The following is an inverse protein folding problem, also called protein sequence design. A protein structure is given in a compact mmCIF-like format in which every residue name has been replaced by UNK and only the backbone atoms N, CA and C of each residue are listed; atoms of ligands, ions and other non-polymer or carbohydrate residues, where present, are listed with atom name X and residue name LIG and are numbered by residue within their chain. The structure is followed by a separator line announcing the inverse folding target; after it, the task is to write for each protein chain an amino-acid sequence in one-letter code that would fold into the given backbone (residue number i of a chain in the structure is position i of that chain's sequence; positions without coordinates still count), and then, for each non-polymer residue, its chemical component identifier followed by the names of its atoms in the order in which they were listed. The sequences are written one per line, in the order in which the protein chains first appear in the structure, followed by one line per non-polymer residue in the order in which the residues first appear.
data_IF_762129749519
#
_entry.id   IF_762129749519
#
_cell.length_a   1.000
_cell.length_b   1.000
_cell.length_c   1.000
_cell.angle_alpha   90.00
_cell.angle_beta   90.00
_cell.angle_gamma   90.00
#
_symmetry.space_group_name_H-M   'P 1'
#
loop_
_entity.id
_entity.type
_entity.pdbx_description
1 polymer ?
#
# COMPACT_ATOMS: atom_id res chain seq x y z
N UNK A 1 -24.97 -1.38 -43.45
CA UNK A 1 -23.68 -0.48 -42.51
C UNK A 1 -24.35 0.48 -41.20
N UNK A 2 -24.32 -0.83 -39.97
CA UNK A 2 -24.97 -0.18 -38.96
C UNK A 2 -23.91 0.33 -38.18
N UNK A 3 -23.64 1.32 -37.77
CA UNK A 3 -22.27 1.68 -36.79
C UNK A 3 -22.61 0.92 -35.70
N UNK A 4 -22.04 0.27 -35.28
CA UNK A 4 -21.43 -0.51 -33.94
C UNK A 4 -21.19 1.07 -33.07
N UNK A 5 -21.51 1.58 -32.25
CA UNK A 5 -21.98 2.36 -30.98
C UNK A 5 -21.03 1.60 -30.02
N UNK A 6 -20.06 2.39 -29.96
CA UNK A 6 -18.98 1.71 -28.60
C UNK A 6 -19.22 1.64 -27.16
N UNK A 7 -19.76 0.80 -26.75
CA UNK A 7 -20.64 0.99 -25.37
C UNK A 7 -19.03 1.34 -24.60
N UNK A 8 -19.63 2.06 -23.58
CA UNK A 8 -18.54 2.55 -22.83
C UNK A 8 -17.59 3.88 -22.96
N UNK A 9 -18.10 4.76 -23.31
CA UNK A 9 -17.35 6.65 -22.99
C UNK A 9 -18.79 7.47 -22.30
N UNK A 10 -18.58 7.06 -21.15
CA UNK A 10 -19.41 8.32 -20.48
C UNK A 10 -18.46 9.35 -21.00
N UNK A 11 -19.18 10.35 -21.48
CA UNK A 11 -18.83 12.07 -21.83
C UNK A 11 -18.33 12.11 -20.27
N UNK A 12 -16.67 12.76 -20.25
CA UNK A 12 -16.50 12.84 -19.36
C UNK A 12 -17.05 14.17 -18.42
N UNK A 13 -17.65 13.44 -16.96
CA UNK A 13 -18.80 14.39 -16.15
C UNK A 13 -17.77 15.69 -15.81
N UNK A 14 -16.35 15.29 -15.54
CA UNK A 14 -15.64 16.07 -14.53
C UNK A 14 -14.31 15.86 -15.53
N UNK A 15 -13.87 17.22 -15.66
CA UNK A 15 -12.26 17.75 -15.75
C UNK A 15 -11.13 16.72 -15.06
N UNK A 16 -10.29 16.16 -15.82
CA UNK A 16 -9.02 15.75 -15.16
C UNK A 16 -8.77 16.31 -14.04
N UNK A 17 -8.46 17.35 -13.67
CA UNK A 17 -8.14 18.30 -12.62
C UNK A 17 -9.11 18.24 -11.29
N UNK A 18 -10.78 18.17 -11.77
CA UNK A 18 -11.62 18.54 -10.74
C UNK A 18 -11.80 16.84 -10.07
N UNK A 19 -11.63 15.68 -11.03
CA UNK A 19 -11.65 14.43 -10.16
C UNK A 19 -10.50 14.35 -9.65
N UNK A 20 -9.52 14.35 -9.76
CA UNK A 20 -8.60 14.64 -8.39
C UNK A 20 -8.56 15.39 -7.67
N UNK A 21 -8.90 16.51 -7.78
CA UNK A 21 -9.48 17.71 -6.26
C UNK A 21 -10.92 16.78 -5.46
N UNK A 22 -11.80 16.24 -6.38
CA UNK A 22 -12.31 15.61 -5.59
C UNK A 22 -12.06 14.53 -4.92
N UNK A 23 -11.68 13.49 -5.83
CA UNK A 23 -11.15 12.46 -4.66
C UNK A 23 -9.90 12.50 -3.62
N UNK A 24 -8.63 13.59 -3.55
CA UNK A 24 -8.45 14.53 -2.42
C UNK A 24 -9.13 14.74 -1.19
N UNK A 25 -10.16 15.98 -1.80
CA UNK A 25 -11.13 16.02 -1.30
C UNK A 25 -12.12 15.41 0.25
N UNK A 26 -12.27 14.08 -1.06
CA UNK A 26 -13.13 12.89 -0.50
C UNK A 26 -12.14 12.36 0.51
N UNK A 27 -11.07 12.28 0.07
CA UNK A 27 -9.64 11.61 1.27
C UNK A 27 -9.55 12.62 2.69
N UNK A 28 -9.42 13.86 2.43
CA UNK A 28 -9.32 14.92 3.41
C UNK A 28 -10.33 14.68 4.65
N UNK A 29 -11.79 14.75 3.67
CA UNK A 29 -13.35 14.80 5.14
C UNK A 29 -13.11 13.57 5.17
N UNK A 30 -12.71 12.58 4.82
CA UNK A 30 -12.95 11.05 5.28
C UNK A 30 -11.70 10.91 6.45
N UNK A 31 -11.08 11.21 6.24
CA UNK A 31 -10.26 11.16 7.32
C UNK A 31 -10.25 12.29 8.40
N UNK A 32 -10.91 13.25 8.03
CA UNK A 32 -11.21 14.26 9.38
C UNK A 32 -12.32 13.41 9.97
N UNK A 33 -13.60 13.36 9.43
CA UNK A 33 -14.73 12.54 9.68
C UNK A 33 -14.53 11.41 10.63
N UNK A 34 -13.27 10.08 10.22
CA UNK A 34 -13.01 9.18 10.75
C UNK A 34 -12.22 9.77 11.95
N UNK A 35 -11.28 10.59 11.73
CA UNK A 35 -10.69 11.58 13.53
C UNK A 35 -11.69 11.85 14.74
N UNK A 36 -12.21 12.44 14.02
CA UNK A 36 -13.08 13.27 15.49
C UNK A 36 -14.44 12.44 15.67
N UNK A 37 -15.18 11.42 14.48
CA UNK A 37 -16.52 11.17 15.19
C UNK A 37 -16.06 9.28 15.62
N UNK A 38 -15.02 8.81 14.86
CA UNK A 38 -14.27 7.30 15.30
C UNK A 38 -13.23 7.15 16.53
N UNK A 39 -11.82 7.89 15.73
CA UNK A 39 -11.18 7.63 16.82
C UNK A 39 -10.71 8.09 18.05
N UNK A 40 -10.71 9.86 17.94
CA UNK A 40 -11.46 10.10 19.26
C UNK A 40 -11.49 9.43 20.24
N UNK A 41 -13.18 9.34 20.33
CA UNK A 41 -13.92 8.70 21.14
C UNK A 41 -13.29 7.34 21.29
N UNK A 42 -12.81 6.69 20.72
CA UNK A 42 -12.16 5.35 21.04
C UNK A 42 -11.08 5.49 21.71
N UNK A 43 -10.33 6.21 21.16
CA UNK A 43 -9.12 6.45 22.10
C UNK A 43 -9.08 6.86 23.11
N UNK A 44 -10.31 7.70 23.43
CA UNK A 44 -10.55 7.98 24.92
C UNK A 44 -10.80 7.18 25.89
N UNK A 45 -12.14 6.11 25.00
CA UNK A 45 -12.63 5.28 26.21
C UNK A 45 -11.45 4.54 25.97
N UNK A 46 -10.47 3.70 25.36
CA UNK A 46 -9.95 2.53 25.56
C UNK A 46 -8.32 3.17 26.54
N UNK A 47 -7.87 4.30 26.63
CA UNK A 47 -6.47 5.03 26.88
C UNK A 47 -6.84 6.32 28.04
N UNK A 48 -8.18 7.31 28.09
CA UNK A 48 -8.41 7.84 29.16
C UNK A 48 -7.83 9.23 28.83
N UNK A 49 -7.00 9.12 27.33
CA UNK A 49 -6.37 10.09 26.49
C UNK A 49 -6.93 11.32 26.03
N UNK A 50 -6.96 12.62 26.46
CA UNK A 50 -8.05 13.76 25.83
C UNK A 50 -7.38 14.60 24.88
N UNK A 51 -7.90 14.98 24.05
CA UNK A 51 -7.73 15.38 22.42
C UNK A 51 -6.43 15.79 22.61
N UNK A 52 -5.87 16.65 23.63
CA UNK A 52 -4.57 16.77 22.94
C UNK A 52 -3.34 15.23 23.27
N UNK A 53 -3.39 15.21 24.20
CA UNK A 53 -3.29 14.19 24.75
C UNK A 53 -2.46 12.93 23.21
N UNK A 54 -4.05 11.96 22.57
CA UNK A 54 -4.26 11.33 21.62
C UNK A 54 -3.52 12.08 20.31
N UNK A 55 -3.17 13.32 20.01
CA UNK A 55 -2.69 13.58 18.77
C UNK A 55 -0.87 13.80 18.95
N UNK A 56 -0.49 13.71 20.39
CA UNK A 56 0.52 13.87 20.35
C UNK A 56 1.38 12.75 21.42
N UNK A 57 1.39 13.12 22.60
CA UNK A 57 1.53 11.91 23.70
C UNK A 57 1.44 10.45 23.40
N UNK A 58 0.07 10.13 22.85
CA UNK A 58 -0.29 8.90 22.25
C UNK A 58 1.16 8.35 21.27
N UNK A 59 1.97 9.21 20.99
CA UNK A 59 2.90 8.50 19.44
C UNK A 59 4.26 8.56 19.86
N UNK A 60 4.49 9.38 20.91
CA UNK A 60 5.28 9.68 21.18
C UNK A 60 6.15 9.19 22.65
N UNK A 61 4.61 8.70 23.80
CA UNK A 61 5.17 8.12 24.55
C UNK A 61 3.78 6.81 24.84
N UNK A 62 3.70 6.05 24.34
CA UNK A 62 2.28 5.04 24.26
C UNK A 62 2.42 4.49 25.14
N UNK A 63 3.02 3.85 25.99
CA UNK A 63 2.90 3.03 27.31
C UNK A 63 2.57 4.15 28.01
N UNK A 64 2.73 4.79 28.50
CA UNK A 64 2.29 6.03 29.16
C UNK A 64 0.81 5.74 29.66
N UNK A 65 0.03 5.16 28.50
CA UNK A 65 -1.52 5.10 28.59
C UNK A 65 -1.63 3.60 28.47
N UNK A 66 -2.92 3.08 28.80
CA UNK A 66 -3.44 1.73 29.35
C UNK A 66 -4.41 1.53 27.60
N UNK A 67 -4.21 0.12 27.57
CA UNK A 67 -4.54 -0.22 26.18
C UNK A 67 -4.34 0.37 25.19
N UNK A 68 -2.99 1.51 25.22
CA UNK A 68 -2.50 2.05 23.64
C UNK A 68 -2.47 1.51 22.87
N UNK A 69 -1.56 -0.13 22.26
CA UNK A 69 -1.64 -0.74 21.82
C UNK A 69 -2.83 -1.29 20.78
N UNK A 70 -3.85 -1.54 21.71
CA UNK A 70 -5.02 -1.61 21.07
C UNK A 70 -5.93 -0.31 20.24
N UNK A 71 -5.86 0.62 20.96
CA UNK A 71 -6.45 1.82 20.55
C UNK A 71 -5.32 2.39 19.29
N UNK A 72 -4.32 2.28 19.02
CA UNK A 72 -3.16 2.91 18.08
C UNK A 72 -3.86 1.77 16.76
N UNK A 73 -3.57 0.38 17.38
CA UNK A 73 -4.10 -0.42 15.78
C UNK A 73 -5.69 -0.15 15.34
N UNK A 74 -6.23 -0.09 16.47
CA UNK A 74 -8.21 0.32 15.96
C UNK A 74 -7.57 1.87 15.07
N UNK A 75 -7.11 2.77 15.45
CA UNK A 75 -6.95 3.75 14.63
C UNK A 75 -6.42 3.97 13.29
N UNK A 76 -5.34 2.79 13.51
CA UNK A 76 -4.87 2.46 12.06
C UNK A 76 -6.02 1.91 11.03
N UNK A 77 -6.05 1.24 11.63
CA UNK A 77 -7.27 0.21 11.14
C UNK A 77 -8.91 1.29 10.06
N UNK A 78 -8.79 2.03 11.27
CA UNK A 78 -10.06 3.01 10.96
C UNK A 78 -9.73 4.36 9.65
N UNK A 79 -8.49 4.46 10.16
CA UNK A 79 -7.95 5.45 9.26
C UNK A 79 -7.75 4.94 8.19
N UNK A 80 -7.06 3.52 8.01
CA UNK A 80 -6.91 3.21 6.54
C UNK A 80 -8.14 2.31 5.56
N UNK A 81 -9.51 2.06 6.66
CA UNK A 81 -10.47 2.31 5.82
C UNK A 81 -11.22 3.66 5.20
N UNK A 82 -11.21 4.57 6.46
CA UNK A 82 -12.02 5.26 5.63
C UNK A 82 -10.90 6.39 4.72
N UNK A 83 -9.68 6.47 4.67
CA UNK A 83 -8.67 7.10 4.09
C UNK A 83 -8.69 6.97 2.28
N UNK A 84 -8.91 5.11 2.10
CA UNK A 84 -8.35 4.43 1.33
C UNK A 84 -9.37 3.78 0.70
N UNK A 85 -9.97 2.83 1.50
CA UNK A 85 -11.56 2.27 0.99
C UNK A 85 -12.70 2.64 0.91
N UNK A 86 -12.68 3.28 1.92
CA UNK A 86 -14.10 4.47 1.89
C UNK A 86 -14.21 5.18 0.54
N UNK A 87 -12.80 6.03 0.99
CA UNK A 87 -12.75 7.09 -0.43
C UNK A 87 -12.97 6.77 -1.73
N UNK A 88 -11.95 5.17 -1.88
CA UNK A 88 -12.66 5.18 -3.65
C UNK A 88 -13.46 4.41 -3.61
N UNK A 89 -14.46 3.23 -2.72
CA UNK A 89 -15.62 3.14 -3.03
C UNK A 89 -16.39 4.29 -2.99
N UNK A 90 -16.75 5.47 -2.18
CA UNK A 90 -18.04 6.26 -2.58
C UNK A 90 -16.84 7.42 -3.68
N UNK A 91 -16.01 7.78 -4.28
CA UNK A 91 -15.36 8.08 -5.34
C UNK A 91 -16.11 7.57 -6.75
N UNK A 92 -16.40 5.84 -6.38
CA UNK A 92 -16.38 5.21 -7.48
C UNK A 92 -18.01 5.34 -7.30
N UNK A 93 -18.76 5.16 -6.87
CA UNK A 93 -20.46 5.62 -6.55
C UNK A 93 -20.90 6.91 -6.79
N UNK A 94 -20.28 7.65 -6.51
CA UNK A 94 -20.61 9.40 -6.47
C UNK A 94 -19.93 9.34 -7.93
N UNK A 95 -18.69 9.50 -8.20
CA UNK A 95 -18.22 10.29 -9.23
C UNK A 95 -18.44 9.57 -10.57
N UNK A 96 -17.74 8.04 -10.58
CA UNK A 96 -17.31 7.06 -11.82
C UNK A 96 -19.18 6.92 -12.06
N UNK A 97 -20.19 6.29 -11.27
CA UNK A 97 -21.06 5.86 -11.65
C UNK A 97 -20.66 4.36 -12.02
N UNK A 98 -19.99 4.15 -11.78
CA UNK A 98 -19.72 2.66 -12.37
C UNK A 98 -19.46 1.17 -11.17
N UNK A 99 -19.80 0.39 -11.18
CA UNK A 99 -19.47 -0.80 -10.37
C UNK A 99 -17.90 -1.07 -10.43
N UNK A 100 -17.26 -1.07 -8.98
CA UNK A 100 -15.91 -1.72 -9.24
C UNK A 100 -15.77 -2.75 -9.92
N UNK A 101 -15.07 -2.81 -11.17
CA UNK A 101 -14.81 -3.97 -11.99
C UNK A 101 -13.72 -4.27 -10.83
N UNK A 102 -13.94 -5.26 -9.81
CA UNK A 102 -12.52 -5.57 -9.39
C UNK A 102 -11.65 -7.00 -10.06
N UNK A 103 -12.44 -7.40 -11.48
CA UNK A 103 -12.14 -8.39 -12.38
C UNK A 103 -12.60 -8.16 -13.81
N UNK A 104 -11.90 -7.58 -14.76
CA UNK A 104 -12.07 -7.33 -15.87
C UNK A 104 -12.31 -8.22 -16.70
N UNK A 105 -11.51 -9.32 -16.49
CA UNK A 105 -11.32 -10.33 -17.27
C UNK A 105 -11.23 -12.23 -16.73
N UNK A 106 -11.79 -11.96 -15.54
CA UNK A 106 -11.68 -12.90 -15.01
C UNK A 106 -10.23 -13.42 -14.15
N UNK A 107 -10.36 -14.60 -13.12
CA UNK A 107 -9.23 -15.29 -12.70
C UNK A 107 -8.20 -15.91 -13.68
N UNK A 108 -6.95 -15.05 -13.18
CA UNK A 108 -5.73 -15.52 -13.83
C UNK A 108 -5.49 -17.20 -13.34
N UNK A 109 -4.49 -17.44 -14.05
CA UNK A 109 -4.11 -18.78 -14.16
C UNK A 109 -3.42 -19.44 -12.87
N UNK A 110 -3.47 -20.05 -12.23
CA UNK A 110 -3.22 -20.35 -10.61
C UNK A 110 -1.13 -20.23 -10.23
N UNK A 111 -0.95 -20.36 -12.09
CA UNK A 111 0.63 -20.34 -12.09
C UNK A 111 1.10 -18.84 -11.47
N UNK A 112 -0.15 -17.58 -12.00
CA UNK A 112 0.20 -16.71 -11.94
C UNK A 112 0.53 -16.05 -10.77
N UNK A 113 -0.63 -16.27 -9.72
CA UNK A 113 -0.30 -16.50 -8.37
C UNK A 113 0.99 -16.85 -7.61
N UNK A 114 1.06 -18.10 -8.28
CA UNK A 114 2.41 -18.40 -7.70
C UNK A 114 3.94 -17.32 -8.07
N UNK A 115 3.92 -17.33 -9.57
CA UNK A 115 4.80 -16.40 -9.64
C UNK A 115 4.77 -15.54 -9.16
N UNK A 116 3.47 -14.41 -8.58
CA UNK A 116 3.75 -13.08 -7.55
C UNK A 116 4.27 -13.40 -6.80
N UNK A 117 3.45 -14.65 -5.70
CA UNK A 117 4.08 -14.92 -4.54
C UNK A 117 5.55 -14.89 -4.63
N UNK A 118 6.34 -16.01 -5.54
CA UNK A 118 7.76 -16.09 -5.90
C UNK A 118 8.68 -14.34 -6.08
N UNK A 119 8.09 -13.67 -6.73
CA UNK A 119 8.40 -12.38 -7.05
C UNK A 119 8.82 -11.35 -6.02
N UNK A 120 7.46 -11.21 -5.23
CA UNK A 120 7.58 -10.48 -3.62
C UNK A 120 8.17 -11.00 -3.20
N UNK A 121 8.43 -12.34 -2.48
CA UNK A 121 9.42 -13.00 -2.08
C UNK A 121 10.63 -12.74 -2.53
N UNK A 122 11.28 -12.94 -3.20
CA UNK A 122 12.89 -12.74 -4.12
C UNK A 122 13.10 -11.37 -4.13
N UNK A 123 11.94 -10.89 -4.37
CA UNK A 123 12.52 -9.19 -4.75
C UNK A 123 13.04 -8.38 -3.51
N UNK A 124 12.67 -9.06 -2.14
CA UNK A 124 13.61 -8.69 -0.61
C UNK A 124 14.41 -7.95 -1.17
N UNK A 125 15.53 -9.24 -0.95
CA UNK A 125 17.20 -8.52 -1.16
C UNK A 125 17.61 -7.56 -2.02
N UNK A 126 16.98 -7.03 -2.95
CA UNK A 126 17.10 -6.46 -3.98
C UNK A 126 16.54 -5.03 -3.56
N UNK A 127 15.49 -4.98 -3.25
CA UNK A 127 14.42 -3.60 -2.42
C UNK A 127 15.65 -3.57 -0.67
N UNK A 128 16.39 -4.37 -0.63
CA UNK A 128 17.05 -3.86 0.48
C UNK A 128 18.29 -2.91 0.04
N UNK A 129 19.20 -3.42 -1.04
CA UNK A 129 20.27 -2.46 -2.05
C UNK A 129 19.79 -0.84 -2.57
N UNK A 130 18.30 -0.84 -2.49
CA UNK A 130 18.02 0.11 -3.29
C UNK A 130 17.57 0.95 -2.24
N UNK A 131 17.38 0.54 -0.55
CA UNK A 131 16.73 0.79 0.50
C UNK A 131 18.48 1.70 1.49
N UNK A 132 18.77 0.87 1.38
CA UNK A 132 20.49 1.39 1.13
C UNK A 132 20.97 2.30 0.97
N UNK A 133 20.96 2.44 -0.84
CA UNK A 133 21.03 3.73 -1.64
C UNK A 133 20.06 4.76 -1.48
N UNK A 134 19.10 4.82 -1.26
CA UNK A 134 18.31 5.72 -0.88
C UNK A 134 18.01 6.78 0.48
N UNK A 135 19.19 5.52 1.76
CA UNK A 135 19.51 6.29 3.06
C UNK A 135 20.93 7.20 2.87
N UNK A 136 21.61 6.82 1.86
CA UNK A 136 22.74 7.59 1.48
C UNK A 136 22.26 9.06 0.63
N UNK A 137 20.99 9.61 0.67
CA UNK A 137 20.76 10.85 -0.17
C UNK A 137 20.33 12.10 1.20
N UNK A 138 21.06 13.14 0.73
CA UNK A 138 21.37 14.25 2.22
C UNK A 138 19.77 14.86 2.53
N UNK A 139 18.82 14.24 3.39
CA UNK A 139 17.41 14.75 3.87
C UNK A 139 17.92 15.36 4.54
N UNK A 140 16.95 16.84 4.68
CA UNK A 140 17.04 17.98 6.07
C UNK A 140 16.24 16.88 7.12
N UNK A 141 16.88 18.05 8.27
CA UNK A 141 16.94 16.99 9.65
C UNK A 141 15.68 16.62 10.17
N UNK A 142 14.72 17.93 9.75
CA UNK A 142 12.98 17.63 9.78
C UNK A 142 12.62 16.59 9.22
N UNK A 143 12.88 15.84 8.52
CA UNK A 143 12.23 14.19 7.85
C UNK A 143 13.28 13.76 8.55
N UNK A 144 14.56 13.29 8.99
CA UNK A 144 15.28 12.68 9.59
C UNK A 144 14.71 12.07 10.87
N UNK A 145 14.34 13.29 11.51
CA UNK A 145 13.62 13.60 12.99
C UNK A 145 12.37 12.45 13.30
N UNK A 146 11.52 13.04 12.13
CA UNK A 146 10.12 12.42 11.89
C UNK A 146 9.99 10.97 11.67
N UNK A 147 11.34 10.47 10.73
CA UNK A 147 11.21 9.40 10.70
C UNK A 147 11.81 8.38 12.08
N UNK A 148 12.53 9.13 12.24
CA UNK A 148 12.93 8.36 13.73
C UNK A 148 11.54 8.22 15.00
N UNK A 149 10.64 8.84 14.55
CA UNK A 149 9.25 9.03 15.58
C UNK A 149 8.58 7.82 15.06
N UNK A 150 8.63 7.91 13.59
CA UNK A 150 7.50 6.75 13.22
C UNK A 150 8.20 5.47 12.91
N UNK A 151 9.95 4.82 13.30
CA UNK A 151 10.29 4.19 13.54
C UNK A 151 10.17 3.46 15.04
N UNK A 152 10.35 4.32 16.14
CA UNK A 152 9.59 3.93 17.19
C UNK A 152 8.20 3.53 17.26
N UNK A 153 7.37 4.28 16.67
CA UNK A 153 6.25 3.30 16.67
C UNK A 153 5.53 2.33 15.97
N UNK A 154 6.77 2.42 15.02
CA UNK A 154 6.08 0.71 14.21
C UNK A 154 6.94 -0.43 14.94
N UNK A 155 8.42 -0.23 15.52
CA UNK A 155 8.31 -1.06 16.34
C UNK A 155 7.34 -1.39 17.71
N UNK A 156 6.77 -0.10 18.28
CA UNK A 156 5.77 -0.44 19.54
C UNK A 156 4.37 -1.03 18.62
N UNK A 157 4.13 -0.86 17.64
CA UNK A 157 2.54 -1.66 16.55
C UNK A 157 3.25 -3.11 16.72
N UNK A 158 4.24 -3.89 16.04
CA UNK A 158 4.70 -4.83 15.31
C UNK A 158 5.40 -5.46 16.45
N UNK A 159 5.78 -5.30 18.24
CA UNK A 159 5.35 -6.08 19.19
C UNK A 159 4.00 -7.10 19.32
N UNK A 160 4.13 -8.76 19.03
CA UNK A 160 3.24 -9.14 18.99
C UNK A 160 3.45 -10.41 19.88
N UNK A 161 2.85 -9.86 20.90
CA UNK A 161 3.61 -11.10 22.31
C UNK A 161 2.98 -12.62 22.17
N UNK A 162 1.92 -12.68 21.86
CA UNK A 162 0.45 -13.86 21.17
C UNK A 162 0.23 -13.65 19.99
N UNK A 163 -0.15 -15.11 19.70
CA UNK A 163 -0.87 -15.18 18.61
C UNK A 163 -1.97 -14.17 18.12
N UNK A 164 -2.64 -13.68 18.89
CA UNK A 164 -3.84 -12.53 18.88
C UNK A 164 -3.41 -11.43 18.51
N UNK A 165 -2.45 -10.95 19.06
CA UNK A 165 -1.43 -9.28 18.77
C UNK A 165 -1.12 -9.83 16.80
N UNK A 166 -0.76 -10.88 17.06
CA UNK A 166 0.29 -10.91 14.96
C UNK A 166 -1.58 -10.81 14.09
N UNK A 167 -2.55 -12.15 14.56
CA UNK A 167 -3.79 -11.95 13.49
C UNK A 167 -4.36 -10.66 13.71
N UNK A 168 -4.10 -9.61 14.59
CA UNK A 168 -4.59 -8.50 14.50
C UNK A 168 -3.54 -7.47 13.61
N UNK A 169 -2.29 -7.76 13.96
CA UNK A 169 -0.98 -6.82 13.14
C UNK A 169 -1.24 -7.20 11.67
N UNK A 170 -1.48 -8.96 11.60
CA UNK A 170 -1.40 -9.35 10.14
C UNK A 170 -2.84 -8.50 9.26
N UNK A 171 -3.96 -8.79 10.03
CA UNK A 171 -5.45 -7.90 9.36
C UNK A 171 -4.92 -6.16 9.07
N UNK A 172 -4.52 -5.39 10.22
CA UNK A 172 -4.33 -3.81 10.42
C UNK A 172 -3.31 -3.60 9.38
N UNK A 173 -1.87 -4.35 9.50
CA UNK A 173 -0.67 -4.12 8.94
C UNK A 173 -0.66 -4.52 7.37
N UNK A 174 -1.30 -5.50 6.86
CA UNK A 174 -1.00 -6.45 5.53
C UNK A 174 -2.38 -6.51 4.81
N UNK A 175 -3.71 -6.84 5.27
CA UNK A 175 -4.37 -7.17 4.70
C UNK A 175 -5.02 -5.57 4.55
N UNK A 176 -5.86 -4.67 5.54
CA UNK A 176 -6.41 -4.14 5.10
C UNK A 176 -6.08 -2.73 3.96
N UNK A 177 -4.24 -2.40 4.29
CA UNK A 177 -4.02 -1.58 3.15
C UNK A 177 -4.03 -2.53 1.64
N UNK A 178 -3.93 -3.63 1.87
CA UNK A 178 -3.40 -4.31 0.52
C UNK A 178 -4.70 -4.14 -0.28
N UNK A 179 -5.88 -4.04 0.49
CA UNK A 179 -7.15 -3.85 0.23
C UNK A 179 -7.28 -2.62 -0.10
N UNK A 180 -7.58 -1.69 0.69
CA UNK A 180 -7.43 -0.27 0.69
C UNK A 180 -6.59 0.70 -0.32
N UNK A 181 -5.75 0.33 -0.02
CA UNK A 181 -4.77 1.07 -1.10
C UNK A 181 -4.54 0.83 -2.77
N UNK A 182 -4.48 -0.76 -2.68
CA UNK A 182 -4.65 -1.10 -4.33
C UNK A 182 -5.75 -0.62 -5.10
N UNK A 183 -6.48 -0.09 -3.91
CA UNK A 183 -7.97 -0.07 -4.77
C UNK A 183 -8.09 1.35 -4.88
N UNK A 184 -7.74 2.26 -4.08
CA UNK A 184 -7.65 3.83 -4.31
C UNK A 184 -6.34 4.34 -5.13
N UNK A 185 -5.12 3.44 -5.26
CA UNK A 185 -4.15 3.89 -5.94
C UNK A 185 -4.12 3.46 -7.67
N UNK A 186 -4.35 1.89 -7.55
CA UNK A 186 -4.57 0.76 -9.25
C UNK A 186 -6.04 0.87 -9.69
N UNK A 187 -7.03 0.86 -8.77
CA UNK A 187 -8.31 0.57 -9.80
C UNK A 187 -9.04 2.92 -10.04
N UNK A 188 -8.09 3.18 -9.08
CA UNK A 188 -8.68 4.90 -8.89
C UNK A 188 -7.24 5.72 -9.98
N UNK A 189 -6.25 6.02 -9.15
CA UNK A 189 -5.47 6.97 -9.20
C UNK A 189 -4.78 6.45 -11.03
N UNK A 190 -4.19 5.22 -11.05
CA UNK A 190 -3.81 4.98 -11.72
C UNK A 190 -4.96 4.87 -12.82
N UNK A 191 -6.12 4.46 -13.15
CA UNK A 191 -6.48 4.66 -14.12
C UNK A 191 -7.24 6.12 -14.40
N UNK A 192 -7.24 7.04 -13.54
CA UNK A 192 -7.39 8.33 -13.35
C UNK A 192 -6.46 9.12 -14.41
N UNK A 193 -5.35 8.97 -13.94
CA UNK A 193 -3.75 9.49 -14.44
C UNK A 193 -3.45 8.67 -16.41
N UNK A 194 -4.10 7.72 -16.76
CA UNK A 194 -3.93 6.61 -17.50
C UNK A 194 -5.04 7.30 -18.64
N UNK A 195 -6.02 7.89 -18.56
CA UNK A 195 -7.24 8.30 -19.26
C UNK A 195 -6.59 9.97 -19.73
N UNK A 196 -5.69 10.86 -18.42
CA UNK A 196 -5.40 12.05 -18.50
C UNK A 196 -4.27 12.03 -19.90
N UNK A 197 -3.31 11.42 -19.52
CA UNK A 197 -1.86 11.55 -20.35
C UNK A 197 -2.10 10.77 -21.20
N UNK A 198 -3.09 9.13 -21.37
CA UNK A 198 -2.78 8.24 -22.33
C UNK A 198 -2.18 7.27 -22.39
N UNK A 199 -0.90 7.50 -21.14
CA UNK A 199 0.36 6.65 -21.21
C UNK A 199 -0.02 5.97 -19.60
N UNK A 200 0.07 4.20 -20.47
CA UNK A 200 0.07 3.56 -18.84
C UNK A 200 1.38 3.19 -18.33
N UNK A 201 1.85 3.97 -18.37
CA UNK A 201 3.42 3.38 -17.96
C UNK A 201 3.37 4.71 -17.15
N UNK A 202 3.56 5.91 -17.52
CA UNK A 202 3.48 7.59 -16.89
C UNK A 202 2.33 7.71 -15.85
N UNK A 203 0.86 6.73 -15.97
CA UNK A 203 0.21 6.26 -15.07
C UNK A 203 0.11 5.68 -13.36
N UNK A 204 1.50 4.23 -14.13
CA UNK A 204 1.61 3.46 -12.96
C UNK A 204 2.86 4.46 -12.07
N UNK A 205 3.90 4.53 -12.92
CA UNK A 205 5.24 5.99 -12.27
C UNK A 205 4.05 6.74 -11.60
N UNK A 206 3.54 7.53 -11.47
CA UNK A 206 2.86 8.85 -11.23
C UNK A 206 2.05 8.12 -9.86
N UNK A 207 1.50 7.58 -10.04
CA UNK A 207 0.58 6.38 -9.29
C UNK A 207 1.40 6.17 -7.95
N UNK A 208 2.73 5.37 -8.21
CA UNK A 208 3.74 4.84 -7.51
C UNK A 208 4.48 5.87 -6.34
N UNK A 209 4.83 6.96 -7.54
CA UNK A 209 5.08 7.99 -7.13
C UNK A 209 4.27 8.88 -5.68
N UNK A 210 3.42 8.99 -5.89
CA UNK A 210 2.29 9.73 -4.27
C UNK A 210 1.89 8.14 -3.37
N UNK A 211 1.83 6.91 -3.98
CA UNK A 211 1.60 6.18 -3.19
C UNK A 211 2.54 6.00 -2.14
N UNK A 212 4.12 5.92 -2.60
CA UNK A 212 5.28 6.74 -1.99
C UNK A 212 5.73 7.76 -1.39
N UNK A 213 5.21 8.67 -1.36
CA UNK A 213 5.38 9.73 -0.80
C UNK A 213 4.27 10.01 0.41
N UNK A 214 2.91 9.47 0.39
CA UNK A 214 1.96 9.40 1.40
C UNK A 214 2.42 8.86 2.07
N UNK A 215 3.28 7.57 2.68
CA UNK A 215 4.05 7.28 4.07
C UNK A 215 4.56 8.10 4.35
N UNK A 216 5.38 9.36 4.31
CA UNK A 216 5.67 10.89 4.57
C UNK A 216 7.19 10.07 5.26
N UNK A 217 7.84 8.87 4.63
CA UNK A 217 9.24 8.50 5.19
C UNK A 217 9.97 8.42 3.87
N UNK A 218 11.35 9.51 3.88
CA UNK A 218 11.51 9.44 2.75
C UNK A 218 13.15 8.88 2.55
N UNK A 219 13.47 8.01 3.98
CA UNK A 219 14.53 7.03 3.39
C UNK A 219 13.91 5.79 2.93
N UNK A 220 12.58 5.61 2.59
CA UNK A 220 11.98 4.43 2.04
C UNK A 220 11.40 4.86 0.59
N UNK A 221 11.76 5.77 0.28
CA UNK A 221 10.84 6.39 -0.69
C UNK A 221 10.80 5.49 -2.30
N UNK A 222 12.42 5.37 -2.80
CA UNK A 222 12.77 4.77 -4.13
C UNK A 222 12.21 3.19 -3.35
N UNK A 223 12.64 2.53 -2.61
CA UNK A 223 12.22 1.15 -2.24
C UNK A 223 10.64 1.47 -2.62
N UNK A 224 9.66 1.47 -1.89
CA UNK A 224 7.88 2.10 -1.94
C UNK A 224 7.62 2.21 -3.16
N UNK A 225 8.38 3.29 -4.24
CA UNK A 225 7.72 3.39 -4.94
C UNK A 225 8.47 2.56 -6.60
N UNK A 226 9.09 1.68 -6.39
CA UNK A 226 9.44 0.81 -6.80
C UNK A 226 8.62 -0.52 -6.66
N UNK A 227 8.28 -0.82 -5.59
CA UNK A 227 7.08 -1.70 -5.38
C UNK A 227 6.19 -1.25 -5.91
N UNK A 228 5.53 -0.01 -5.25
CA UNK A 228 4.54 0.53 -5.90
C UNK A 228 4.72 0.58 -7.23
N UNK A 229 5.20 0.95 -8.26
CA UNK A 229 5.72 0.43 -9.50
C UNK A 229 5.75 -0.76 -9.98
N UNK A 230 5.49 -1.90 -9.40
CA UNK A 230 5.22 -3.43 -9.34
C UNK A 230 4.27 -3.78 -9.74
N UNK A 231 3.36 -3.13 -8.51
CA UNK A 231 2.25 -3.69 -8.19
C UNK A 231 1.36 -2.70 -9.28
N UNK A 232 1.67 -1.57 -9.91
CA UNK A 232 0.74 -0.76 -11.00
C UNK A 232 1.33 -1.82 -12.42
N UNK A 233 2.43 -2.38 -12.47
CA UNK A 233 2.30 -3.32 -14.20
C UNK A 233 1.29 -4.47 -13.49
N UNK A 234 1.49 -4.95 -12.52
CA UNK A 234 0.64 -6.58 -12.38
C UNK A 234 -0.61 -5.77 -12.50
N UNK A 235 -1.30 -4.81 -12.39
CA UNK A 235 -2.39 -4.39 -12.22
C UNK A 235 -2.74 -4.14 -13.92
N UNK A 236 -2.02 -3.35 -14.49
CA UNK A 236 -2.04 -3.01 -15.93
C UNK A 236 -2.28 -4.13 -16.67
N UNK A 237 -1.39 -5.40 -16.77
CA UNK A 237 -1.17 -6.15 -16.86
C UNK A 237 -1.90 -7.43 -17.11
N UNK A 238 -2.61 -7.49 -15.77
CA UNK A 238 -3.52 -8.44 -15.58
C UNK A 238 -5.13 -8.51 -15.69
N UNK A 239 -5.66 -6.77 -15.84
CA UNK A 239 -6.67 -6.43 -15.08
C UNK A 239 -7.67 -6.72 -14.26
N UNK A 240 -6.54 -7.11 -13.31
CA UNK A 240 -7.58 -7.82 -12.09
C UNK A 240 -6.86 -6.71 -10.71
N UNK A 241 -7.82 -6.46 -10.20
CA UNK A 241 -7.33 -6.11 -8.52
C UNK A 241 -6.74 -7.06 -8.04
N UNK A 242 -7.17 -8.08 -8.10
CA UNK A 242 -6.79 -9.05 -6.90
C UNK A 242 -4.81 -9.43 -6.80
N UNK A 243 -4.41 -9.53 -8.16
CA UNK A 243 -3.29 -9.77 -7.85
C UNK A 243 -2.52 -8.84 -7.42
N UNK A 244 -2.37 -7.56 -7.68
CA UNK A 244 -2.02 -6.49 -6.64
C UNK A 244 -2.21 -6.41 -5.59
N UNK A 245 -3.18 -6.90 -5.24
CA UNK A 245 -3.71 -6.88 -3.77
C UNK A 245 -3.24 -8.12 -3.10
N UNK A 246 -3.29 -9.40 -3.47
CA UNK A 246 -2.28 -10.16 -3.27
C UNK A 246 -0.79 -9.85 -3.06
N UNK A 247 0.05 -9.58 -4.16
CA UNK A 247 1.37 -8.85 -4.02
C UNK A 247 1.63 -7.94 -2.76
N UNK A 248 0.72 -7.00 -2.77
CA UNK A 248 0.98 -6.04 -1.14
C UNK A 248 1.08 -6.85 0.21
N UNK A 249 -0.52 -7.61 -0.09
CA UNK A 249 -0.25 -8.60 1.24
C UNK A 249 0.79 -9.48 1.65
N UNK A 250 1.10 -10.20 0.77
CA UNK A 250 2.51 -10.94 0.59
C UNK A 250 3.65 -10.03 0.72
N UNK A 251 3.31 -9.29 1.22
CA UNK A 251 4.76 -8.10 1.10
C UNK A 251 4.89 -7.38 2.25
N UNK A 252 3.67 -7.20 2.90
CA UNK A 252 3.49 -6.77 4.15
C UNK A 252 3.38 -7.54 5.30
N UNK A 253 2.50 -8.91 4.48
CA UNK A 253 2.33 -9.81 5.63
C UNK A 253 3.44 -10.70 5.72
N UNK A 254 4.53 -10.64 4.65
CA UNK A 254 5.68 -11.30 5.37
C UNK A 254 6.23 -11.12 6.24
N UNK A 255 6.59 -9.30 6.02
CA UNK A 255 7.23 -8.28 6.93
C UNK A 255 6.88 -8.76 8.69
N UNK A 256 5.38 -8.77 8.55
CA UNK A 256 5.13 -9.60 9.87
C UNK A 256 5.09 -10.34 10.40
N UNK A 257 4.98 -11.17 9.65
CA UNK A 257 4.78 -12.87 9.66
C UNK A 257 6.61 -12.98 10.53
N UNK A 258 7.49 -12.53 9.69
CA UNK A 258 8.91 -12.56 10.23
C UNK A 258 8.84 -12.12 11.48
N UNK A 259 8.50 -10.60 12.03
CA UNK A 259 8.58 -9.65 13.20
C UNK A 259 8.01 -11.07 13.89
N UNK A 260 7.01 -11.61 14.28
CA UNK A 260 6.41 -12.25 15.01
C UNK A 260 7.03 -13.60 15.20
N UNK A 261 7.71 -14.40 14.24
CA UNK A 261 8.50 -15.24 14.25
C UNK A 261 9.96 -15.69 15.21
N UNK A 262 10.26 -14.11 14.58
CA UNK A 262 11.59 -13.77 15.40
C UNK A 262 11.26 -13.69 17.12
N UNK A 263 10.15 -12.91 17.15
CA UNK A 263 9.76 -12.20 18.71
C UNK A 263 9.27 -13.86 19.13
N UNK A 264 8.88 -14.91 18.72
CA UNK A 264 8.86 -16.29 18.90
C UNK A 264 10.03 -16.83 19.39
N UNK A 265 11.12 -16.46 19.18
CA UNK A 265 12.28 -17.05 18.62
C UNK A 265 12.54 -18.32 17.92
N UNK A 266 11.36 -18.12 17.06
CA UNK A 266 11.53 -19.47 15.84
C UNK A 266 12.32 -19.31 14.60
N UNK A 267 12.83 -18.08 14.44
CA UNK A 267 13.83 -17.50 13.39
C UNK A 267 15.01 -16.60 14.09
N UNK A 268 16.07 -16.31 13.72
CA UNK A 268 16.81 -15.18 14.01
C UNK A 268 16.89 -14.70 12.87
N UNK A 269 16.39 -14.56 11.85
CA UNK A 269 15.94 -13.45 10.99
C UNK A 269 15.62 -12.10 11.59
N UNK A 270 16.49 -11.33 11.39
CA UNK A 270 16.50 -9.59 11.58
C UNK A 270 15.88 -8.79 10.31
N UNK A 271 14.50 -8.84 9.91
CA UNK A 271 13.67 -8.55 8.59
C UNK A 271 13.79 -6.49 8.91
N UNK A 272 13.82 -6.43 10.30
CA UNK A 272 14.03 -5.01 10.73
C UNK A 272 15.00 -4.16 10.49
N UNK A 273 16.64 -5.38 10.59
CA UNK A 273 17.91 -4.67 10.86
C UNK A 273 18.21 -4.47 8.95
N UNK A 274 18.89 -3.07 9.08
CA UNK A 274 19.52 -2.75 7.81
C UNK A 274 20.57 -3.33 7.74
N UNK A 275 20.79 -4.57 7.82
CA UNK A 275 22.63 -5.33 7.55
C UNK A 275 22.16 -5.38 6.24
N UNK A 276 23.96 -5.03 5.94
CA UNK A 276 23.80 -4.89 4.00
C UNK A 276 23.90 -5.89 3.70
N UNK A 277 22.69 -6.50 2.66
CA UNK A 277 22.93 -7.87 2.11
C UNK A 277 24.12 -7.83 0.89
N UNK A 278 24.40 -8.73 1.05
CA UNK A 278 26.06 -9.24 -0.39
C UNK A 278 25.05 -8.73 -1.36
N UNK A 279 25.92 -7.77 -1.80
CA UNK A 279 25.83 -7.19 -3.57
C UNK A 279 25.39 -8.21 -4.09
N UNK A 280 26.52 -9.47 -4.70
CA UNK A 280 25.91 -10.79 -5.24
C UNK A 280 24.47 -11.07 -5.17
N UNK A 281 23.89 -11.41 -3.99
CA UNK A 281 22.50 -11.88 -3.67
C UNK A 281 21.75 -11.17 -4.35
N UNK A 282 22.11 -9.55 -3.27
CA UNK A 282 20.52 -8.78 -4.04
C UNK A 282 20.65 -8.45 -5.96
N UNK A 283 21.51 -8.65 -6.46
CA UNK A 283 21.86 -8.25 -7.88
C UNK A 283 21.03 -9.45 -8.62
N UNK A 284 21.49 -11.11 -8.09
CA UNK A 284 20.61 -12.10 -8.25
C UNK A 284 19.49 -11.81 -7.97
N UNK A 285 18.51 -11.73 -7.10
CA UNK A 285 17.73 -11.55 -6.80
C UNK A 285 16.65 -10.65 -7.75
N UNK A 286 17.08 -9.08 -8.31
CA UNK A 286 16.54 -8.39 -9.32
C UNK A 286 16.73 -9.05 -10.28
N UNK A 287 17.82 -9.83 -10.71
CA UNK A 287 17.71 -10.38 -11.76
C UNK A 287 16.68 -11.93 -12.24
N UNK A 288 16.26 -12.68 -10.85
CA UNK A 288 15.15 -13.48 -10.79
C UNK A 288 13.64 -12.51 -11.23
N UNK A 289 13.38 -11.05 -10.02
CA UNK A 289 12.36 -10.74 -9.94
C UNK A 289 12.17 -9.96 -10.99
N UNK A 290 13.00 -9.39 -12.17
CA UNK A 290 12.86 -9.03 -13.55
C UNK A 290 12.73 -10.46 -14.59
N UNK A 291 12.90 -11.32 -14.41
CA UNK A 291 12.88 -12.76 -14.71
C UNK A 291 10.86 -13.20 -14.67
N UNK A 292 10.71 -13.23 -13.36
CA UNK A 292 9.41 -13.15 -12.94
C UNK A 292 7.90 -12.31 -13.97
N UNK A 293 9.06 -11.02 -13.57
CA UNK A 293 8.07 -9.71 -14.57
C UNK A 293 7.84 -10.35 -15.74
N UNK A 294 8.64 -10.40 -16.57
CA UNK A 294 8.67 -10.62 -17.96
C UNK A 294 7.86 -12.12 -18.17
N UNK A 295 7.86 -13.06 -17.48
CA UNK A 295 7.09 -14.34 -17.31
C UNK A 295 5.56 -14.19 -17.32
N UNK A 296 5.13 -13.36 -16.42
CA UNK A 296 3.66 -12.69 -15.84
C UNK A 296 3.42 -12.08 -16.90
N UNK A 297 4.28 -11.26 -17.42
CA UNK A 297 3.85 -10.20 -18.58
C UNK A 297 3.45 -11.00 -19.98
N UNK A 298 4.14 -12.05 -20.41
CA UNK A 298 3.81 -13.00 -21.44
C UNK A 298 2.95 -13.60 -21.16
N UNK A 299 2.56 -14.36 -20.11
CA UNK A 299 1.69 -14.98 -19.68
C UNK A 299 0.07 -14.23 -19.56
N UNK A 300 0.00 -13.21 -19.67
CA UNK A 300 -0.79 -12.38 -19.46
C UNK A 300 -1.32 -11.45 -20.92
N UNK A 301 -0.25 -11.33 -21.28
CA UNK A 301 0.06 -10.45 -22.86
C UNK A 301 -1.20 -11.12 -23.63
N UNK A 302 -1.35 -12.55 -24.15
CA UNK A 302 -2.53 -13.11 -24.77
C UNK A 302 -4.01 -12.61 -24.40
N UNK A 303 -4.13 -12.20 -23.22
CA UNK A 303 -5.30 -12.10 -22.65
C UNK A 303 -5.69 -10.48 -22.57
N UNK A 304 -4.48 -9.52 -23.29
CA UNK A 304 -5.15 -8.13 -23.43
C UNK A 304 -5.61 -8.04 -25.03
N UNK A 305 -6.73 -7.55 -25.00
CA UNK A 305 -7.21 -7.23 -26.33
C UNK A 305 -5.97 -6.11 -26.87
N UNK A 306 -5.71 -6.09 -28.24
CA UNK A 306 -5.11 -4.97 -28.44
C UNK A 306 -6.00 -3.64 -29.03
N UNK A 307 -5.87 -2.97 -28.47
CA UNK A 307 -6.60 -1.40 -28.81
C UNK A 307 -7.49 -1.17 -30.08
#
# INVERSE_FOLDING_TARGET
MEMLESPDRPARRFSPVASLLILFGLMVVLSAVSQIALIYPLVKWLTGADLSAAGTSLFTNPTAYPHSWAAMMLMQGINSLFSFTLTALIYWYLIEKRNIVFIEKGSPDPLIWVAVLVLVISYIPFNSLIFEWNQKLPLPEWMVNSEKQLETLTKFLTQFPDFLHFIVGLFVIAVLPALGEELLFRATLQKLFQRWWGSPHLAVWLAAAIFSAYHMQFMGFFPRMILGAMFGYLYLWSRNLWIPVFAHFVNNGFVVLMIYLRGQKLVDIDVENNESIPLTSALVSGVIALSLMRIIYTRLKPQIPEA
#
